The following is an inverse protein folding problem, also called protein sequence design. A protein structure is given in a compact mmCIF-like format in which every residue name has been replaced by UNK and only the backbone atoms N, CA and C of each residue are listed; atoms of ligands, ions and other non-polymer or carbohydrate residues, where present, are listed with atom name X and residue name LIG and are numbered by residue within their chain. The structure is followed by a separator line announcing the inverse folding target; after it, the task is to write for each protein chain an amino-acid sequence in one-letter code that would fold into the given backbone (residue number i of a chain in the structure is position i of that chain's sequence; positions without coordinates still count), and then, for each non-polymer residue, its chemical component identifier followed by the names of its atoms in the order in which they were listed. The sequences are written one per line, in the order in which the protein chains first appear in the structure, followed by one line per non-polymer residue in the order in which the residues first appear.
data_IF_819107824159
#
_entry.id   IF_819107824159
#
_cell.length_a   1.000
_cell.length_b   1.000
_cell.length_c   1.000
_cell.angle_alpha   90.00
_cell.angle_beta   90.00
_cell.angle_gamma   90.00
#
_symmetry.space_group_name_H-M   'P 1'
#
loop_
_entity.id
_entity.type
_entity.pdbx_description
1 polymer ?
#
# COMPACT_ATOMS: atom_id res chain seq x y z
N UNK A 1 4.89 -11.31 -34.08
CA UNK A 1 4.13 -11.62 -32.93
C UNK A 1 5.30 -11.44 -31.82
N UNK A 2 6.47 -11.18 -32.11
CA UNK A 2 8.03 -10.93 -31.18
C UNK A 2 8.06 -9.68 -30.68
N UNK A 3 7.71 -8.88 -31.90
CA UNK A 3 8.02 -7.62 -31.07
C UNK A 3 6.90 -6.79 -30.11
N UNK A 4 5.78 -7.13 -30.38
CA UNK A 4 4.99 -6.42 -29.50
C UNK A 4 5.24 -6.80 -27.71
N UNK A 5 5.72 -8.10 -27.81
CA UNK A 5 6.01 -8.84 -26.22
C UNK A 5 7.47 -7.86 -25.92
N UNK A 6 8.25 -7.74 -26.58
CA UNK A 6 9.29 -7.04 -26.21
C UNK A 6 8.71 -5.45 -26.05
N UNK A 7 7.98 -4.67 -26.89
CA UNK A 7 7.59 -3.54 -26.75
C UNK A 7 6.66 -3.57 -25.64
N UNK A 8 6.30 -4.15 -24.79
CA UNK A 8 5.05 -4.57 -23.67
C UNK A 8 6.25 -4.72 -23.09
N UNK A 9 7.22 -5.69 -22.47
CA UNK A 9 8.40 -5.33 -21.45
C UNK A 9 9.91 -4.36 -21.38
N UNK A 10 9.64 -3.62 -22.57
CA UNK A 10 10.22 -2.26 -22.42
C UNK A 10 9.69 -0.95 -21.94
N UNK A 11 8.29 -0.93 -22.13
CA UNK A 11 6.77 -0.20 -21.86
C UNK A 11 7.18 -0.21 -20.07
N UNK A 12 7.35 -1.58 -19.56
CA UNK A 12 7.32 -1.49 -18.46
C UNK A 12 8.66 -1.49 -17.64
N UNK A 13 9.49 -0.87 -18.35
CA UNK A 13 10.71 -0.97 -17.46
C UNK A 13 10.72 0.48 -17.76
N UNK A 14 10.32 1.07 -18.16
CA UNK A 14 10.70 3.19 -18.09
C UNK A 14 10.21 3.23 -17.10
N UNK A 15 9.40 3.09 -16.18
CA UNK A 15 8.66 3.47 -14.97
C UNK A 15 9.65 3.30 -13.66
N UNK A 16 10.71 2.87 -13.78
CA UNK A 16 11.77 2.88 -12.76
C UNK A 16 12.31 4.18 -12.09
N UNK A 17 11.21 5.19 -11.07
CA UNK A 17 12.06 6.14 -10.56
C UNK A 17 13.13 5.82 -9.92
N UNK A 18 14.62 6.07 -10.44
CA UNK A 18 15.81 6.33 -9.77
C UNK A 18 15.41 7.59 -9.04
N UNK A 19 14.90 7.82 -7.74
CA UNK A 19 14.76 8.42 -6.52
C UNK A 19 15.91 8.27 -5.63
N UNK A 20 16.68 8.81 -5.16
CA UNK A 20 16.94 9.31 -3.66
C UNK A 20 15.93 9.76 -2.65
N UNK A 21 14.32 8.51 -2.13
CA UNK A 21 13.72 9.12 -1.90
C UNK A 21 13.68 10.10 -0.86
N UNK A 22 13.51 11.69 -0.89
CA UNK A 22 12.54 12.34 -0.29
C UNK A 22 11.09 11.68 0.12
N UNK A 23 11.72 11.45 1.86
CA UNK A 23 10.35 10.38 2.53
C UNK A 23 9.01 11.26 2.24
N UNK A 24 8.81 12.74 2.41
CA UNK A 24 7.50 12.77 1.74
C UNK A 24 7.24 12.15 0.52
N UNK A 25 8.25 12.41 -0.75
CA UNK A 25 7.41 11.86 -2.09
C UNK A 25 7.61 10.74 -2.34
N UNK A 26 8.13 9.90 -1.15
CA UNK A 26 7.71 7.85 -1.18
C UNK A 26 6.54 7.70 -0.37
N UNK A 27 6.04 8.81 0.42
CA UNK A 27 4.47 8.46 1.08
C UNK A 27 3.60 9.31 0.22
N UNK A 28 3.81 10.34 -0.54
CA UNK A 28 2.96 10.70 -1.46
C UNK A 28 2.57 10.12 -2.84
N UNK A 29 3.75 9.32 -3.55
CA UNK A 29 3.44 8.27 -4.60
C UNK A 29 2.88 6.81 -3.51
N UNK A 30 3.09 6.59 -2.36
CA UNK A 30 2.11 5.50 -1.55
C UNK A 30 0.44 5.79 -1.40
N UNK A 31 0.71 7.03 -0.93
CA UNK A 31 -0.66 7.53 -0.78
C UNK A 31 -1.52 7.39 -1.99
N UNK A 32 -1.11 7.65 -3.00
CA UNK A 32 -1.47 7.52 -4.55
C UNK A 32 -1.81 6.09 -5.04
N UNK A 33 -0.77 5.43 -4.81
CA UNK A 33 -1.17 4.35 -5.51
C UNK A 33 -1.96 3.19 -4.29
N UNK A 34 -1.90 3.99 -3.23
CA UNK A 34 -3.67 3.39 -2.06
C UNK A 34 -4.84 3.26 -2.64
N UNK A 35 -4.57 4.60 -3.17
CA UNK A 35 -5.81 5.36 -3.90
C UNK A 35 -6.30 4.47 -5.20
N UNK A 36 -5.21 4.51 -5.58
CA UNK A 36 -5.50 3.13 -7.01
C UNK A 36 -6.10 1.94 -6.70
N UNK A 37 -5.29 1.46 -5.69
CA UNK A 37 -5.86 0.07 -5.02
C UNK A 37 -7.00 -0.19 -4.97
N UNK A 38 -7.73 0.81 -3.98
CA UNK A 38 -9.07 0.67 -3.76
C UNK A 38 -9.73 1.00 -5.18
N UNK A 39 -9.75 2.10 -5.48
CA UNK A 39 -10.50 2.21 -7.42
C UNK A 39 -10.85 0.94 -7.72
N UNK A 40 -8.83 -0.27 -8.44
CA UNK A 40 -9.51 -1.61 -8.65
C UNK A 40 -9.78 -2.44 -7.97
N UNK A 41 -10.09 -2.70 -6.84
CA UNK A 41 -10.87 -3.06 -5.42
C UNK A 41 -12.40 -2.75 -6.19
N UNK A 42 -13.10 -1.62 -6.38
CA UNK A 42 -14.32 -1.65 -6.59
C UNK A 42 -14.56 -2.15 -8.45
N UNK A 43 -13.69 -2.28 -9.05
CA UNK A 43 -13.39 -3.00 -10.51
C UNK A 43 -13.63 -4.27 -10.40
N UNK A 44 -12.80 -5.01 -9.36
CA UNK A 44 -12.78 -6.02 -8.81
C UNK A 44 -14.38 -6.78 -8.78
N UNK A 45 -14.85 -6.07 -7.65
CA UNK A 45 -15.79 -6.14 -6.77
C UNK A 45 -17.08 -6.29 -8.22
N UNK A 46 -17.28 -5.34 -9.07
CA UNK A 46 -17.57 -4.80 -10.04
C UNK A 46 -17.26 -6.64 -11.17
N UNK A 47 -16.48 -6.63 -11.59
CA UNK A 47 -16.54 -7.84 -12.54
C UNK A 47 -16.79 -8.97 -11.91
N UNK A 48 -17.02 -9.44 -10.67
CA UNK A 48 -17.20 -10.37 -10.12
C UNK A 48 -18.62 -10.42 -9.71
N UNK A 49 -19.67 -9.57 -9.93
CA UNK A 49 -20.80 -9.25 -9.85
C UNK A 49 -21.26 -9.93 -11.28
N UNK A 50 -20.87 -9.69 -12.04
CA UNK A 50 -21.05 -9.63 -13.86
C UNK A 50 -20.67 -11.10 -14.03
N UNK A 51 -19.73 -11.92 -13.37
CA UNK A 51 -19.11 -13.13 -13.25
C UNK A 51 -19.86 -14.61 -13.47
N UNK A 52 -19.50 -15.05 -14.62
CA UNK A 52 -20.55 -16.37 -15.21
C UNK A 52 -20.19 -17.55 -13.89
N UNK A 53 -21.58 -17.45 -12.75
CA UNK A 53 -20.99 -19.06 -12.50
C UNK A 53 -20.69 -20.56 -12.86
N UNK A 54 -21.46 -20.85 -14.02
CA UNK A 54 -21.44 -21.89 -15.06
C UNK A 54 -20.73 -22.47 -15.45
N UNK A 55 -18.93 -21.39 -15.76
CA UNK A 55 -17.80 -21.77 -16.54
C UNK A 55 -16.79 -22.61 -15.56
N UNK A 56 -16.62 -23.48 -16.39
CA UNK A 56 -15.49 -24.63 -15.99
C UNK A 56 -14.13 -24.03 -15.14
N UNK A 57 -13.79 -22.88 -15.33
CA UNK A 57 -12.99 -22.58 -15.04
C UNK A 57 -13.22 -20.85 -13.77
N UNK A 58 -13.33 -20.61 -13.17
CA UNK A 58 -14.13 -19.56 -12.56
C UNK A 58 -12.50 -18.89 -11.76
N UNK A 59 -12.29 -17.80 -11.71
CA UNK A 59 -11.63 -16.30 -11.77
C UNK A 59 -11.45 -16.00 -10.08
N UNK A 60 -11.02 -16.79 -9.67
CA UNK A 60 -10.54 -16.33 -8.15
C UNK A 60 -10.53 -15.54 -6.83
N UNK A 61 -11.70 -14.31 -7.61
CA UNK A 61 -12.06 -13.48 -6.94
C UNK A 61 -11.49 -12.80 -5.73
N UNK A 62 -12.45 -13.56 -4.89
CA UNK A 62 -12.20 -13.53 -3.40
C UNK A 62 -10.34 -13.38 -3.22
N UNK A 63 -9.36 -14.03 -3.41
CA UNK A 63 -7.99 -14.54 -3.41
C UNK A 63 -7.49 -13.16 -3.84
N UNK A 64 -8.07 -12.75 -5.17
CA UNK A 64 -7.30 -11.06 -5.41
C UNK A 64 -7.86 -9.90 -4.93
N UNK A 65 -9.19 -9.80 -4.14
CA UNK A 65 -9.65 -8.83 -3.37
C UNK A 65 -9.11 -9.01 -1.99
N UNK A 66 -8.58 -9.98 -1.55
CA UNK A 66 -7.70 -10.31 -0.18
C UNK A 66 -6.23 -9.97 -0.38
N UNK A 67 -5.55 -10.29 -1.44
CA UNK A 67 -4.22 -9.61 -1.50
C UNK A 67 -4.57 -8.37 -2.00
N UNK A 68 -5.38 -7.56 -2.79
CA UNK A 68 -5.24 -5.96 -2.58
C UNK A 68 -5.93 -5.33 -1.29
N UNK A 69 -6.67 -5.52 -0.62
CA UNK A 69 -6.44 -5.08 0.85
C UNK A 69 -4.90 -5.32 1.50
N UNK A 70 -4.68 -6.40 1.74
CA UNK A 70 -3.22 -6.69 2.42
C UNK A 70 -2.28 -5.80 2.00
N UNK A 71 -1.98 -5.45 0.29
CA UNK A 71 -1.72 -4.58 -0.09
C UNK A 71 -1.77 -3.21 0.61
N UNK A 72 -3.59 -2.61 0.43
CA UNK A 72 -3.48 -1.89 1.52
C UNK A 72 -2.96 -1.25 2.59
N UNK A 73 -3.49 -2.69 3.40
CA UNK A 73 -3.08 -2.15 4.79
C UNK A 73 -1.74 -2.36 4.56
N UNK A 74 -0.79 -2.46 4.18
CA UNK A 74 0.83 -2.12 4.19
C UNK A 74 1.39 -0.75 4.21
N UNK A 75 0.57 -0.76 3.33
CA UNK A 75 0.84 1.40 2.73
C UNK A 75 0.23 1.86 4.07
N UNK A 76 -1.30 1.34 4.33
CA UNK A 76 -2.01 2.20 5.28
C UNK A 76 -0.76 1.91 6.68
N UNK A 77 -0.47 1.09 7.10
CA UNK A 77 0.55 1.21 8.17
C UNK A 77 1.75 1.63 8.05
N UNK A 78 2.42 2.13 6.90
CA UNK A 78 3.59 2.39 6.70
C UNK A 78 3.66 3.90 6.95
N UNK A 79 1.99 4.61 6.04
CA UNK A 79 1.80 6.34 6.31
C UNK A 79 1.38 6.12 7.51
N UNK A 80 1.24 5.45 8.66
CA UNK A 80 0.82 6.09 10.06
C UNK A 80 2.03 6.08 10.75
N UNK A 81 3.03 5.35 10.51
CA UNK A 81 4.51 5.42 11.69
C UNK A 81 5.13 7.00 11.33
N UNK A 82 5.32 7.95 12.66
CA UNK A 82 5.65 9.01 12.59
C UNK A 82 6.66 9.19 11.82
N UNK A 83 7.29 10.12 10.75
CA UNK A 83 8.03 10.53 10.47
C UNK A 83 9.80 11.07 11.32
N UNK A 84 8.78 12.15 12.20
CA UNK A 84 10.03 12.83 13.29
C UNK A 84 9.92 11.50 14.66
N UNK A 85 11.32 11.69 14.85
CA UNK A 85 11.63 11.01 15.97
C UNK A 85 10.79 11.33 17.48
N UNK A 86 9.98 10.72 18.12
CA UNK A 86 9.32 10.64 19.09
C UNK A 86 10.62 11.32 19.98
N UNK A 87 10.54 12.55 20.26
CA UNK A 87 11.17 12.97 21.10
C UNK A 87 11.19 12.96 22.45
N UNK A 88 11.77 11.72 23.54
CA UNK A 88 11.88 11.12 24.66
C UNK A 88 11.45 12.10 25.65
N UNK A 89 12.15 13.54 25.56
CA UNK A 89 12.05 14.76 26.34
C UNK A 89 10.69 15.46 26.37
N UNK A 90 9.36 15.04 26.05
CA UNK A 90 8.18 15.44 25.97
C UNK A 90 6.94 14.30 26.85
N UNK A 91 7.74 13.21 27.23
CA UNK A 91 7.31 12.08 28.23
C UNK A 91 8.18 12.66 29.77
N UNK A 92 7.36 13.03 30.14
CA UNK A 92 7.42 13.23 31.96
C UNK A 92 7.82 12.26 32.91
N UNK A 93 8.66 11.36 32.14
CA UNK A 93 8.84 9.91 32.71
C UNK A 93 10.01 10.00 33.82
N UNK A 94 10.34 10.95 34.06
CA UNK A 94 11.53 12.09 34.73
C UNK A 94 10.68 12.85 36.39
N UNK A 95 9.33 12.87 35.89
CA UNK A 95 9.31 13.97 37.02
C UNK A 95 9.35 12.97 38.60
N UNK A 96 9.85 14.17 39.34
CA UNK A 96 10.26 13.90 40.66
C UNK A 96 9.34 13.01 41.69
N UNK A 97 8.04 13.10 41.40
CA UNK A 97 7.08 12.29 41.75
C UNK A 97 7.17 10.80 42.24
N UNK A 98 8.05 10.16 41.60
CA UNK A 98 8.19 8.73 42.15
C UNK A 98 8.76 8.37 43.25
N UNK A 99 9.54 9.21 44.02
CA UNK A 99 10.48 8.89 44.97
C UNK A 99 9.94 9.27 46.20
N UNK A 100 8.63 9.92 46.67
CA UNK A 100 7.69 10.09 47.31
C UNK A 100 7.47 8.93 48.20
N UNK A 101 8.39 8.38 49.13
CA UNK A 101 8.39 7.50 50.05
C UNK A 101 7.91 8.39 51.35
N UNK A 102 6.68 8.78 51.99
CA UNK A 102 6.20 9.36 53.28
C UNK A 102 5.05 7.98 53.40
#
# INVERSE_FOLDING_TARGET
MSNLKHLLLFCLLAFVPVSNADVWAEREALSNIRTELAALEVLVMSAKAWSNSNERTQFEYETLLADLRKIQAGIAHHLTVPMEPVIPSAIDALSESYTEHQ
#
